data_IF_124465789432
#
_entry.id   IF_124465789432
#
_cell.length_a   1.000
_cell.length_b   1.000
_cell.length_c   1.000
_cell.angle_alpha   90.00
_cell.angle_beta   90.00
_cell.angle_gamma   90.00
#
_symmetry.space_group_name_H-M   'P 1'
#
loop_
_entity.id
_entity.type
_entity.pdbx_description
1 polymer ?
#
# COMPACT_ATOMS: atom_id res chain seq x y z
N UNK A 1 -3.02 -9.23 -12.23
CA UNK A 1 -1.46 -8.99 -12.11
C UNK A 1 -1.16 -10.14 -10.94
N UNK A 2 0.26 -10.73 -10.92
CA UNK A 2 1.24 -10.84 -9.35
C UNK A 2 1.33 -10.03 -8.55
N UNK A 3 1.10 -9.67 -7.38
CA UNK A 3 2.31 -9.42 -6.85
C UNK A 3 2.47 -10.09 -5.43
N UNK A 4 3.91 -9.61 -5.59
CA UNK A 4 4.78 -10.28 -4.38
C UNK A 4 6.13 -9.54 -4.03
N UNK A 5 7.40 -10.27 -3.29
CA UNK A 5 8.08 -9.48 -2.49
C UNK A 5 8.91 -9.23 -3.50
N UNK A 6 8.81 -8.78 -4.92
CA UNK A 6 9.69 -8.53 -5.62
C UNK A 6 9.17 -7.45 -6.45
N UNK A 7 7.94 -6.78 -5.64
CA UNK A 7 6.75 -5.86 -6.09
C UNK A 7 7.26 -4.51 -5.17
N UNK A 8 7.69 -3.08 -5.25
CA UNK A 8 7.54 -2.24 -4.41
C UNK A 8 6.33 -1.13 -4.78
N UNK A 9 5.40 -1.11 -3.47
CA UNK A 9 3.86 -0.26 -4.37
C UNK A 9 4.20 1.36 -3.48
N UNK A 10 3.79 2.10 -3.76
CA UNK A 10 3.37 3.52 -3.35
C UNK A 10 2.16 3.57 -3.20
N UNK A 11 1.11 3.89 -2.00
CA UNK A 11 0.12 4.60 -2.13
C UNK A 11 -0.51 5.65 -1.47
N UNK A 12 -1.18 6.60 -2.30
CA UNK A 12 -1.04 8.06 -1.83
C UNK A 12 -2.16 8.11 -1.26
N UNK A 13 -2.73 8.38 0.00
CA UNK A 13 -3.67 8.73 0.89
C UNK A 13 -4.23 7.80 1.51
N UNK A 14 -3.17 6.59 1.53
CA UNK A 14 -2.90 5.16 2.17
C UNK A 14 -3.08 5.27 3.56
N UNK A 15 -3.17 6.30 4.48
CA UNK A 15 -3.54 6.26 6.12
C UNK A 15 -4.59 6.45 6.41
N UNK A 16 -5.68 6.34 5.40
CA UNK A 16 -7.19 5.75 5.87
C UNK A 16 -7.43 5.36 4.77
N UNK A 17 -9.05 4.96 5.21
CA UNK A 17 -10.04 4.47 4.70
C UNK A 17 -9.94 3.55 3.21
N UNK A 18 -9.82 3.66 1.94
CA UNK A 18 -9.73 2.49 0.73
C UNK A 18 -8.59 2.76 0.59
N UNK A 19 -7.69 3.99 1.02
CA UNK A 19 -6.49 3.96 0.69
C UNK A 19 -5.85 2.61 1.72
N UNK A 20 -5.87 3.07 3.11
CA UNK A 20 -5.30 2.11 3.64
C UNK A 20 -5.47 0.67 3.05
N UNK A 21 -6.80 0.32 3.27
CA UNK A 21 -7.56 -1.13 2.69
C UNK A 21 -6.46 -1.79 1.70
N UNK A 22 -6.44 -0.43 0.96
CA UNK A 22 -6.06 -1.06 -0.51
C UNK A 22 -4.30 -1.76 -0.35
N UNK A 23 -3.60 -0.58 0.48
CA UNK A 23 -2.12 -0.98 0.99
C UNK A 23 -2.29 -2.16 1.83
N UNK A 24 -3.21 -2.31 2.64
CA UNK A 24 -2.94 -3.47 3.50
C UNK A 24 -3.16 -5.15 2.59
N UNK A 25 -4.47 -5.04 1.78
CA UNK A 25 -4.36 -6.02 0.44
C UNK A 25 -3.02 -6.25 0.10
N UNK A 26 -2.10 -4.99 -0.74
CA UNK A 26 -1.16 -5.03 -1.13
C UNK A 26 0.34 -5.53 -0.33
N UNK A 27 0.25 -5.09 0.92
CA UNK A 27 1.33 -5.79 1.63
C UNK A 27 0.80 -7.20 2.14
N UNK A 28 -0.38 -7.91 2.09
CA UNK A 28 -0.74 -9.06 2.53
C UNK A 28 -0.19 -10.10 1.68
N UNK A 29 0.09 -9.45 0.09
CA UNK A 29 0.92 -10.20 -0.65
C UNK A 29 2.37 -10.37 -0.83
N UNK A 30 2.86 -10.05 0.01
CA UNK A 30 4.08 -9.18 0.13
C UNK A 30 4.91 -8.30 0.01
N UNK A 31 3.91 -7.94 -0.81
CA UNK A 31 5.20 -6.88 -1.95
C UNK A 31 5.31 -5.86 -0.49
N UNK A 32 6.06 -5.42 -1.02
CA UNK A 32 6.58 -3.98 -0.06
C UNK A 32 5.69 -2.42 -0.27
N UNK A 33 5.35 -1.92 0.85
CA UNK A 33 4.16 -0.80 0.79
C UNK A 33 4.71 0.61 1.30
N UNK A 34 4.99 1.57 0.43
CA UNK A 34 4.94 2.55 1.47
C UNK A 34 3.75 3.62 1.34
N UNK A 35 3.38 4.48 2.18
CA UNK A 35 2.15 5.28 2.51
C UNK A 35 2.68 6.40 2.16
N UNK A 36 2.04 7.72 0.83
CA UNK A 36 2.64 8.88 1.02
C UNK A 36 1.08 9.40 1.11
N UNK A 37 1.15 10.02 2.30
CA UNK A 37 -0.04 10.79 2.66
C UNK A 37 0.24 12.01 3.80
N UNK A 38 -0.92 12.74 3.60
CA UNK A 38 -0.66 14.41 4.01
C UNK A 38 -1.22 14.23 5.93
N UNK A 39 -0.60 14.91 6.78
CA UNK A 39 -0.64 14.82 7.94
C UNK A 39 -0.48 16.47 8.48
N UNK A 40 -1.40 16.68 8.83
CA UNK A 40 -1.65 18.34 9.07
C UNK A 40 -2.22 18.42 10.41
#
# INVERSE_FOLDING_TARGET
MKLDSSIAAVVTGGASGLGEGTARAIAATGARVALFDMNE
#
